data_IF_244958509510
#
_entry.id   IF_244958509510
#
_cell.length_a   1.000
_cell.length_b   1.000
_cell.length_c   1.000
_cell.angle_alpha   90.00
_cell.angle_beta   90.00
_cell.angle_gamma   90.00
#
_symmetry.space_group_name_H-M   'P 1'
#
loop_
_entity.id
_entity.type
_entity.pdbx_description
1 polymer ?
#
# COMPACT_ATOMS: atom_id res chain seq x y z
N UNK A 1 -2.78 -47.37 51.60
CA UNK A 1 -3.53 -46.15 51.03
C UNK A 1 -2.35 -45.37 50.13
N UNK A 2 -3.01 -44.88 49.03
CA UNK A 2 -1.95 -44.30 47.91
C UNK A 2 -1.79 -42.76 48.29
N UNK A 3 -0.39 -42.87 47.96
CA UNK A 3 -0.13 -41.16 48.51
C UNK A 3 -0.10 -40.47 46.94
N UNK A 4 -0.59 -39.48 47.62
CA UNK A 4 -0.89 -38.16 46.23
C UNK A 4 0.45 -37.54 46.28
N UNK A 5 0.70 -37.40 45.28
CA UNK A 5 1.80 -36.43 44.98
C UNK A 5 1.32 -35.05 44.73
N UNK A 6 1.89 -33.52 44.87
CA UNK A 6 1.47 -32.44 44.63
C UNK A 6 1.24 -32.24 43.37
N UNK A 7 0.61 -32.04 42.56
CA UNK A 7 0.58 -31.53 41.04
C UNK A 7 1.38 -30.03 41.44
N UNK A 8 2.28 -29.81 41.03
CA UNK A 8 3.03 -28.45 40.35
C UNK A 8 2.31 -27.84 39.65
N UNK A 9 1.58 -27.15 39.93
CA UNK A 9 1.09 -26.13 39.20
C UNK A 9 2.00 -25.33 38.69
N UNK A 10 2.62 -25.22 37.52
CA UNK A 10 3.05 -24.73 36.77
C UNK A 10 2.52 -23.37 36.43
N UNK A 11 2.07 -22.16 36.94
CA UNK A 11 1.22 -21.28 36.25
C UNK A 11 2.00 -20.84 35.12
N UNK A 12 1.59 -21.16 34.32
CA UNK A 12 1.92 -20.05 32.96
C UNK A 12 1.36 -18.87 33.33
N UNK A 13 2.41 -17.73 32.90
CA UNK A 13 1.14 -16.39 32.88
C UNK A 13 1.51 -16.17 31.57
N UNK A 14 0.16 -16.57 31.03
CA UNK A 14 -0.56 -16.18 29.97
C UNK A 14 -1.16 -14.39 30.14
N UNK A 15 0.14 -13.80 30.15
CA UNK A 15 0.31 -12.06 29.95
C UNK A 15 0.32 -11.97 28.51
N UNK A 16 -0.92 -12.00 28.10
CA UNK A 16 -0.97 -11.08 26.35
C UNK A 16 -1.52 -9.88 26.44
N UNK A 17 -0.52 -9.31 26.83
CA UNK A 17 -1.04 -7.77 26.79
C UNK A 17 0.13 -6.66 26.46
N UNK A 18 0.36 -5.53 26.02
CA UNK A 18 -0.23 -5.02 25.07
C UNK A 18 1.10 -5.27 23.95
N UNK A 19 1.07 -5.68 22.72
CA UNK A 19 1.32 -5.09 21.22
C UNK A 19 2.53 -3.60 21.18
N UNK A 20 3.34 -3.28 21.03
CA UNK A 20 3.75 -1.83 20.50
C UNK A 20 5.57 -1.97 20.08
N UNK A 21 5.67 -0.69 19.28
CA UNK A 21 5.03 0.06 18.69
C UNK A 21 4.99 -0.13 17.06
N UNK A 22 3.82 1.00 16.75
CA UNK A 22 4.02 0.82 15.12
C UNK A 22 4.24 2.35 14.70
N UNK A 23 5.29 2.84 15.18
CA UNK A 23 6.04 4.52 14.78
C UNK A 23 6.27 5.66 15.00
N UNK A 24 6.71 6.30 16.01
CA UNK A 24 7.64 6.70 15.66
C UNK A 24 9.27 5.42 16.53
N UNK A 25 9.95 5.07 16.35
CA UNK A 25 11.07 4.70 17.38
C UNK A 25 10.72 3.11 17.27
N UNK A 26 10.41 2.39 16.69
CA UNK A 26 9.55 0.94 16.89
C UNK A 26 11.04 0.08 17.22
N UNK A 27 10.50 -0.75 18.03
CA UNK A 27 11.35 -1.25 19.30
C UNK A 27 12.84 -0.93 19.01
N UNK A 28 14.09 -0.28 20.17
CA UNK A 28 14.78 -0.85 20.47
C UNK A 28 15.44 -2.41 20.65
N UNK A 29 14.53 -3.19 20.56
CA UNK A 29 14.48 -4.91 20.47
C UNK A 29 14.69 -5.25 19.40
N UNK A 30 14.53 -4.61 18.33
CA UNK A 30 14.31 -5.28 16.81
C UNK A 30 15.22 -4.16 16.09
N UNK A 31 15.77 -4.61 15.21
CA UNK A 31 16.63 -4.01 14.06
C UNK A 31 15.48 -3.61 12.77
N UNK A 32 15.55 -2.59 11.82
CA UNK A 32 14.72 -2.56 10.96
C UNK A 32 15.82 -2.45 9.51
N UNK A 33 15.51 -3.20 8.46
CA UNK A 33 16.30 -2.86 6.99
C UNK A 33 15.40 -2.37 6.17
N UNK A 34 16.17 -1.66 4.95
CA UNK A 34 15.46 -1.11 4.06
C UNK A 34 15.81 -2.74 3.08
N UNK A 35 14.70 -2.51 2.16
CA UNK A 35 14.66 -3.85 1.21
C UNK A 35 15.81 -3.85 0.23
N UNK A 36 16.66 -3.15 -0.29
CA UNK A 36 17.76 -2.74 -0.74
C UNK A 36 19.17 -3.00 -0.29
N UNK A 37 19.37 -3.05 0.95
CA UNK A 37 20.09 -3.52 1.93
C UNK A 37 20.17 -5.40 2.07
N UNK A 38 18.98 -5.83 1.73
CA UNK A 38 18.63 -7.40 2.31
C UNK A 38 19.45 -8.21 1.62
N UNK A 39 20.20 -7.93 0.45
CA UNK A 39 21.30 -9.24 -0.19
C UNK A 39 22.62 -8.84 0.80
N UNK A 40 22.53 -7.27 1.29
CA UNK A 40 24.14 -7.05 2.13
C UNK A 40 23.64 -8.03 3.54
N UNK A 41 22.43 -8.05 3.76
CA UNK A 41 21.88 -8.32 5.14
C UNK A 41 22.33 -9.96 5.30
N UNK A 42 21.68 -10.26 3.80
CA UNK A 42 21.84 -11.71 3.70
C UNK A 42 23.29 -12.48 3.74
N UNK A 43 24.30 -11.90 3.27
CA UNK A 43 25.28 -11.74 3.06
C UNK A 43 26.20 -12.09 4.03
N UNK A 44 25.63 -11.11 5.07
CA UNK A 44 26.38 -11.35 6.74
C UNK A 44 26.49 -12.01 7.41
N UNK A 45 24.85 -12.10 7.16
CA UNK A 45 23.62 -13.41 7.63
C UNK A 45 23.60 -14.73 7.05
N UNK A 46 24.47 -15.92 6.69
CA UNK A 46 24.12 -16.68 5.77
C UNK A 46 23.04 -17.81 6.19
N UNK A 47 23.27 -17.73 7.28
CA UNK A 47 22.30 -18.26 8.11
C UNK A 47 21.07 -17.83 8.79
N UNK A 48 20.75 -16.57 7.97
CA UNK A 48 19.61 -16.35 8.68
C UNK A 48 18.26 -16.58 8.17
N UNK A 49 17.08 -17.03 9.10
CA UNK A 49 15.81 -16.94 8.74
C UNK A 49 15.21 -16.53 8.25
N UNK A 50 14.87 -16.80 7.30
CA UNK A 50 13.58 -15.68 6.43
C UNK A 50 12.30 -16.10 7.00
N UNK A 51 11.81 -15.24 7.28
CA UNK A 51 10.08 -15.43 7.86
C UNK A 51 8.92 -14.49 7.81
N UNK A 52 8.24 -15.29 6.14
CA UNK A 52 7.05 -14.68 5.71
C UNK A 52 6.01 -14.90 6.64
N UNK A 53 5.17 -13.76 7.03
CA UNK A 53 3.89 -13.86 8.01
C UNK A 53 3.08 -13.19 7.31
N UNK A 54 2.92 -13.50 6.17
CA UNK A 54 1.49 -13.40 5.35
C UNK A 54 0.73 -14.15 5.65
N UNK A 55 -0.35 -13.97 4.84
CA UNK A 55 -1.68 -15.43 4.50
C UNK A 55 -0.66 -16.76 3.92
N UNK A 56 -1.04 -18.18 4.55
CA UNK A 56 -0.76 -18.99 3.50
C UNK A 56 -1.04 -18.92 1.68
N UNK A 57 -2.04 -18.15 1.60
CA UNK A 57 -2.58 -17.69 -0.25
C UNK A 57 -1.43 -16.75 -0.26
N UNK A 58 -1.01 -15.59 0.05
CA UNK A 58 0.05 -14.62 -0.26
C UNK A 58 1.37 -15.52 -0.40
N UNK A 59 1.71 -16.08 0.31
CA UNK A 59 3.01 -17.06 0.44
C UNK A 59 3.02 -18.25 -0.80
N UNK A 60 1.99 -18.53 -0.70
CA UNK A 60 1.62 -19.81 -2.09
C UNK A 60 1.04 -19.00 -3.76
N UNK A 61 1.33 -17.51 -3.30
CA UNK A 61 0.48 -16.97 -4.64
C UNK A 61 -0.94 -17.30 -5.31
N UNK A 62 -1.87 -18.15 -4.13
CA UNK A 62 -3.07 -18.53 -4.02
C UNK A 62 -3.97 -17.70 -3.38
N UNK A 63 -3.59 -16.22 -2.74
CA UNK A 63 -4.98 -15.85 -2.27
C UNK A 63 -6.10 -15.02 -2.63
N UNK A 64 -7.26 -15.04 -2.60
CA UNK A 64 -8.67 -15.02 -2.79
C UNK A 64 -8.46 -13.09 -3.57
N UNK A 65 -7.49 -12.58 -2.79
CA UNK A 65 -7.23 -11.27 -3.30
C UNK A 65 -6.09 -11.16 -4.32
N UNK A 66 -6.26 -11.48 -5.64
CA UNK A 66 -5.38 -12.01 -6.79
C UNK A 66 -3.94 -11.23 -6.72
N UNK A 67 -4.19 -9.81 -6.27
CA UNK A 67 -3.03 -8.89 -6.32
C UNK A 67 -2.22 -8.93 -5.14
N UNK A 68 -2.52 -9.79 -4.09
CA UNK A 68 -1.38 -10.30 -2.96
C UNK A 68 -1.17 -11.04 -3.53
N UNK A 69 -0.99 -11.53 -4.50
CA UNK A 69 -0.22 -12.79 -5.43
C UNK A 69 0.71 -12.01 -6.01
N UNK A 70 2.25 -12.20 -5.00
CA UNK A 70 2.85 -10.93 -5.47
C UNK A 70 4.55 -12.10 -5.15
N UNK A 71 4.28 -13.24 -5.35
CA UNK A 71 5.77 -14.28 -4.67
C UNK A 71 6.15 -13.98 -3.54
N UNK A 72 7.78 -14.39 -3.25
CA UNK A 72 7.78 -14.77 -1.69
C UNK A 72 9.41 -14.16 -2.05
N UNK A 73 10.27 -14.20 -0.93
CA UNK A 73 11.78 -14.38 -0.90
C UNK A 73 12.17 -15.85 -0.92
N UNK A 74 13.01 -16.55 -1.43
CA UNK A 74 13.40 -17.68 -1.79
C UNK A 74 14.04 -18.13 -0.40
N UNK A 75 13.82 -19.19 -0.07
CA UNK A 75 14.06 -19.72 1.50
C UNK A 75 13.52 -19.37 2.54
N UNK A 76 12.08 -18.51 1.89
CA UNK A 76 11.54 -18.49 3.32
C UNK A 76 10.62 -19.36 4.04
N UNK A 77 10.54 -19.30 5.39
CA UNK A 77 9.59 -20.12 6.06
C UNK A 77 8.34 -19.52 6.46
N UNK A 78 7.34 -20.40 5.91
CA UNK A 78 5.94 -19.42 6.78
C UNK A 78 5.33 -19.82 8.07
N UNK A 79 4.93 -18.93 8.26
CA UNK A 79 4.46 -18.39 9.44
C UNK A 79 3.60 -17.54 9.67
N UNK A 80 1.95 -17.59 9.34
CA UNK A 80 1.46 -16.53 9.45
C UNK A 80 1.42 -15.89 10.79
N UNK A 81 1.11 -14.59 11.03
CA UNK A 81 1.09 -13.66 11.98
C UNK A 81 0.19 -14.45 12.97
N UNK A 82 -1.24 -14.37 12.62
CA UNK A 82 -1.91 -15.56 13.33
C UNK A 82 -1.39 -16.38 13.96
N UNK A 83 -0.78 -17.12 13.40
CA UNK A 83 -0.39 -18.58 13.70
C UNK A 83 0.86 -18.27 14.41
N UNK A 84 1.85 -17.33 14.70
CA UNK A 84 2.83 -17.00 15.08
C UNK A 84 2.78 -17.34 16.57
N UNK A 85 1.81 -16.85 17.40
CA UNK A 85 1.74 -17.65 19.02
C UNK A 85 1.98 -18.74 19.44
N UNK A 86 1.34 -19.36 18.88
CA UNK A 86 1.51 -20.88 18.73
C UNK A 86 2.32 -21.67 18.16
N UNK A 87 3.09 -21.17 17.17
CA UNK A 87 4.09 -22.02 16.45
C UNK A 87 5.85 -21.17 16.96
N UNK A 88 5.72 -20.48 18.11
CA UNK A 88 7.05 -19.36 18.61
C UNK A 88 7.52 -20.64 19.52
N UNK A 89 7.18 -21.70 19.88
CA UNK A 89 8.09 -22.78 20.29
C UNK A 89 8.81 -23.56 19.82
N UNK A 90 8.42 -23.95 18.51
CA UNK A 90 9.13 -24.89 17.15
C UNK A 90 10.17 -23.97 16.64
N UNK A 91 10.31 -21.92 16.98
CA UNK A 91 11.52 -21.47 16.56
C UNK A 91 12.19 -21.51 17.63
N UNK A 92 12.58 -21.79 18.86
CA UNK A 92 12.75 -21.78 20.17
C UNK A 92 14.11 -21.83 20.12
N UNK A 93 14.55 -23.13 19.26
CA UNK A 93 16.22 -23.06 18.49
C UNK A 93 16.71 -22.10 18.62
N UNK A 94 16.12 -20.73 17.56
CA UNK A 94 16.58 -19.94 16.87
C UNK A 94 16.68 -18.98 17.12
N UNK A 95 16.76 -18.59 18.87
CA UNK A 95 16.58 -17.68 19.68
C UNK A 95 17.80 -16.67 19.65
N UNK A 96 18.63 -16.93 19.17
CA UNK A 96 20.01 -16.47 18.66
C UNK A 96 20.67 -15.92 17.58
N UNK A 97 20.06 -17.18 16.94
CA UNK A 97 19.87 -17.10 14.93
C UNK A 97 19.32 -15.72 14.92
N UNK A 98 20.16 -14.99 13.49
CA UNK A 98 19.02 -13.54 12.85
C UNK A 98 18.09 -14.42 12.44
N UNK A 99 16.66 -13.46 12.57
CA UNK A 99 15.63 -13.44 12.02
C UNK A 99 14.89 -12.28 11.00
N UNK A 100 14.85 -12.68 9.54
CA UNK A 100 14.63 -11.35 8.93
C UNK A 100 12.81 -11.50 8.78
N UNK A 101 11.80 -10.68 9.30
CA UNK A 101 10.75 -11.06 8.79
C UNK A 101 10.12 -10.05 7.93
N UNK A 102 9.33 -10.50 7.39
CA UNK A 102 8.65 -9.60 5.69
C UNK A 102 6.92 -10.06 5.85
N UNK A 103 6.53 -8.75 5.58
CA UNK A 103 4.88 -9.26 5.09
C UNK A 103 5.09 -8.27 3.87
N UNK A 104 3.76 -7.98 3.08
CA UNK A 104 3.51 -7.27 2.17
C UNK A 104 3.84 -5.61 2.42
N UNK A 105 3.18 -4.98 3.28
CA UNK A 105 3.63 -3.32 3.51
C UNK A 105 4.14 -3.39 5.14
N UNK A 106 4.47 -4.33 5.60
CA UNK A 106 5.60 -3.97 6.95
C UNK A 106 4.44 -3.39 7.97
N UNK A 107 3.59 -4.13 8.00
CA UNK A 107 2.27 -3.62 9.27
C UNK A 107 2.06 -5.59 9.64
N UNK A 108 1.99 -6.35 9.51
CA UNK A 108 2.25 -7.72 10.53
C UNK A 108 3.62 -7.85 11.00
N UNK A 109 4.36 -7.78 9.53
CA UNK A 109 6.34 -8.23 9.97
C UNK A 109 6.81 -7.44 11.27
N UNK A 110 6.25 -6.20 11.92
CA UNK A 110 6.73 -5.84 12.59
C UNK A 110 5.92 -5.94 14.32
N UNK A 111 5.18 -6.07 14.04
CA UNK A 111 3.83 -6.66 15.50
C UNK A 111 4.31 -8.11 15.28
N UNK A 112 5.17 -9.18 14.45
CA UNK A 112 5.26 -10.39 14.46
C UNK A 112 6.91 -10.17 15.19
N UNK A 113 7.63 -9.27 14.70
CA UNK A 113 8.84 -8.86 15.25
C UNK A 113 8.85 -8.21 16.85
N UNK A 114 7.85 -7.46 17.26
CA UNK A 114 7.46 -7.44 18.63
C UNK A 114 7.29 -8.52 19.15
N UNK A 115 6.38 -9.70 18.83
CA UNK A 115 6.13 -10.80 19.41
C UNK A 115 7.29 -11.54 19.48
N UNK A 116 8.59 -11.85 18.92
CA UNK A 116 9.37 -12.42 18.60
C UNK A 116 10.71 -11.53 19.66
N UNK A 117 10.73 -10.55 19.44
CA UNK A 117 11.41 -9.60 20.34
C UNK A 117 10.86 -9.95 21.81
N UNK A 118 9.83 -9.86 22.15
CA UNK A 118 8.98 -10.21 23.55
C UNK A 118 8.84 -11.40 23.92
N UNK A 119 9.40 -12.49 22.94
CA UNK A 119 9.39 -14.38 23.67
C UNK A 119 10.39 -14.39 23.68
N UNK A 120 11.69 -13.49 23.43
CA UNK A 120 13.33 -13.59 23.55
C UNK A 120 14.22 -13.79 22.74
N UNK A 121 13.63 -13.86 21.19
CA UNK A 121 14.20 -13.51 20.51
C UNK A 121 15.55 -12.48 20.22
N UNK A 122 16.63 -12.25 20.09
CA UNK A 122 17.83 -11.62 20.72
C UNK A 122 18.59 -11.00 19.20
N UNK A 123 18.08 -11.48 18.15
CA UNK A 123 18.29 -10.93 16.82
C UNK A 123 17.40 -10.64 15.22
N UNK A 124 16.53 -10.10 15.91
CA UNK A 124 15.00 -9.83 15.30
C UNK A 124 15.59 -8.83 14.03
N UNK A 125 15.02 -8.66 12.83
CA UNK A 125 15.01 -8.21 12.14
C UNK A 125 14.11 -7.76 11.15
N UNK A 126 13.13 -6.82 10.97
CA UNK A 126 11.75 -6.58 10.16
C UNK A 126 12.51 -5.36 8.45
N UNK A 127 11.90 -6.51 7.76
CA UNK A 127 12.30 -5.98 6.71
C UNK A 127 10.97 -4.33 6.17
N UNK A 128 12.11 -3.33 5.92
CA UNK A 128 10.47 -2.35 5.80
C UNK A 128 10.05 -2.34 4.14
N UNK A 129 8.51 -1.62 4.45
CA UNK A 129 7.99 -1.40 3.43
C UNK A 129 7.49 -2.97 2.83
N UNK A 130 8.04 -4.40 3.30
CA UNK A 130 7.69 -4.96 3.10
C UNK A 130 7.81 -6.09 1.20
N UNK A 131 7.17 -6.59 0.98
CA UNK A 131 7.66 -7.28 -0.29
C UNK A 131 6.69 -6.43 -1.35
N UNK A 132 6.19 -5.79 -0.99
CA UNK A 132 5.17 -4.88 -2.41
C UNK A 132 5.86 -4.13 -3.09
N UNK A 133 6.68 -3.50 -2.54
CA UNK A 133 7.72 -2.43 -2.53
C UNK A 133 8.73 -2.67 -3.95
N UNK A 134 9.14 -3.78 -4.04
CA UNK A 134 9.98 -4.32 -4.56
C UNK A 134 9.53 -4.51 -6.53
N UNK A 135 7.44 -4.50 -6.31
CA UNK A 135 7.25 -4.53 -7.76
C UNK A 135 6.98 -2.90 -8.07
N UNK A 136 6.45 -2.35 -6.80
CA UNK A 136 6.58 -0.68 -7.33
C UNK A 136 7.54 -0.42 -7.39
N UNK A 137 8.81 -0.39 -7.12
CA UNK A 137 10.08 0.15 -7.18
C UNK A 137 11.48 -0.59 -7.94
N UNK A 138 10.96 -1.72 -8.72
CA UNK A 138 11.84 -2.89 -9.12
C UNK A 138 12.90 -2.37 -10.68
N UNK A 139 12.52 -1.31 -10.61
CA UNK A 139 13.36 -1.00 -11.73
C UNK A 139 15.03 -0.04 -10.97
N UNK A 140 14.63 0.10 -9.74
CA UNK A 140 15.40 0.49 -8.60
C UNK A 140 16.16 -0.51 -7.63
N UNK A 141 15.41 -1.70 -7.66
CA UNK A 141 15.61 -3.03 -6.72
C UNK A 141 15.92 -4.11 -7.33
N UNK A 142 16.46 -3.91 -8.41
CA UNK A 142 17.11 -5.19 -9.26
C UNK A 142 17.84 -5.98 -8.50
N UNK A 143 18.46 -5.69 -7.39
CA UNK A 143 19.72 -6.65 -6.54
C UNK A 143 18.85 -7.67 -6.06
N UNK A 144 17.36 -7.47 -5.52
CA UNK A 144 16.57 -7.91 -4.81
C UNK A 144 15.89 -8.74 -5.52
N UNK A 145 15.57 -9.18 -7.14
CA UNK A 145 15.05 -9.79 -8.14
C UNK A 145 14.97 -11.16 -8.21
N UNK A 146 16.48 -11.83 -7.90
CA UNK A 146 17.28 -12.59 -7.94
C UNK A 146 16.84 -13.44 -6.41
N UNK A 147 17.04 -13.09 -5.47
CA UNK A 147 16.05 -13.15 -4.22
C UNK A 147 14.87 -13.77 -4.37
N UNK A 148 13.61 -13.24 -5.22
CA UNK A 148 12.34 -13.72 -5.32
C UNK A 148 11.61 -14.71 -6.01
N UNK A 149 11.11 -15.66 -5.67
CA UNK A 149 10.26 -16.38 -6.20
C UNK A 149 9.27 -16.39 -6.33
N UNK A 150 8.19 -16.73 -7.40
CA UNK A 150 6.95 -16.98 -7.69
C UNK A 150 6.45 -18.01 -8.49
N UNK A 151 4.93 -17.81 -8.69
CA UNK A 151 3.80 -18.77 -9.11
C UNK A 151 3.20 -18.86 -10.25
N UNK A 152 3.12 -16.84 -10.37
CA UNK A 152 2.39 -16.02 -11.51
C UNK A 152 2.88 -16.50 -12.42
N UNK A 153 1.46 -16.78 -13.63
CA UNK A 153 2.01 -17.05 -14.69
C UNK A 153 1.79 -16.04 -16.26
N UNK A 154 1.46 -14.81 -15.41
CA UNK A 154 1.47 -13.68 -16.06
C UNK A 154 2.36 -12.51 -15.48
N UNK A 155 2.94 -11.93 -16.71
CA UNK A 155 4.51 -10.43 -16.39
C UNK A 155 3.55 -9.65 -14.48
N UNK A 156 4.01 -9.16 -14.03
CA UNK A 156 4.10 -8.30 -12.54
C UNK A 156 4.92 -6.64 -13.46
N UNK A 157 3.95 -6.13 -14.10
CA UNK A 157 5.03 -4.51 -14.20
C UNK A 157 4.26 -3.03 -13.20
N UNK A 158 5.03 -2.39 -13.20
CA UNK A 158 4.52 -1.06 -12.50
C UNK A 158 4.67 0.06 -13.83
N UNK A 159 4.31 1.01 -13.29
CA UNK A 159 4.24 2.47 -14.40
C UNK A 159 5.14 2.38 -14.96
N UNK A 160 6.56 2.44 -14.45
CA UNK A 160 8.05 3.04 -14.99
C UNK A 160 8.01 1.67 -16.34
N UNK A 161 7.87 0.19 -16.22
CA UNK A 161 7.72 -0.93 -16.74
C UNK A 161 6.64 -0.69 -18.10
N UNK A 162 5.48 0.01 -17.28
CA UNK A 162 4.42 -0.07 -18.65
C UNK A 162 4.96 1.72 -19.42
N UNK A 163 5.36 2.00 -19.11
CA UNK A 163 6.32 3.04 -19.67
C UNK A 163 7.23 3.25 -20.98
N UNK A 164 7.76 1.98 -20.69
CA UNK A 164 9.21 1.38 -21.24
C UNK A 164 8.44 0.55 -22.37
N UNK A 165 7.65 -0.57 -21.91
CA UNK A 165 6.34 -1.28 -22.85
C UNK A 165 6.02 -0.59 -23.79
N UNK A 166 5.14 0.93 -23.57
CA UNK A 166 4.51 1.43 -24.71
C UNK A 166 5.82 2.23 -25.82
N UNK A 167 7.28 2.21 -24.81
CA UNK A 167 7.64 2.88 -25.86
C UNK A 167 8.55 2.26 -26.58
N UNK A 168 8.43 0.90 -26.39
CA UNK A 168 9.15 -0.45 -27.26
C UNK A 168 8.58 -0.74 -28.25
N UNK A 169 7.18 -0.54 -28.09
CA UNK A 169 6.44 -0.82 -29.65
C UNK A 169 4.81 -1.02 -29.58
N UNK A 170 3.70 -1.56 -30.12
CA UNK A 170 2.61 -1.57 -29.99
C UNK A 170 1.87 -2.69 -28.68
N UNK A 171 1.59 -2.17 -28.07
CA UNK A 171 0.99 -2.75 -26.25
C UNK A 171 -0.60 -2.64 -26.63
N UNK A 172 -1.62 -3.65 -25.96
CA UNK A 172 -2.76 -3.76 -25.94
C UNK A 172 -3.25 -3.15 -24.48
N UNK A 173 -3.37 -2.38 -24.08
CA UNK A 173 -4.11 -1.56 -23.24
C UNK A 173 -5.52 -2.27 -22.76
N UNK A 174 -5.65 -3.10 -21.86
CA UNK A 174 -7.14 -3.72 -21.49
C UNK A 174 -7.64 -3.46 -20.16
N UNK A 175 -8.74 -2.65 -20.21
CA UNK A 175 -9.29 -2.50 -19.00
C UNK A 175 -10.52 -3.47 -18.42
N UNK A 176 -10.54 -4.20 -17.29
CA UNK A 176 -11.72 -5.27 -16.79
C UNK A 176 -12.09 -4.66 -15.95
N UNK A 177 -12.07 -3.37 -15.68
CA UNK A 177 -13.33 -2.69 -14.60
C UNK A 177 -14.77 -2.95 -15.13
N UNK A 178 -15.45 -3.41 -13.77
CA UNK A 178 -17.23 -3.95 -14.48
C UNK A 178 -17.95 -2.59 -14.34
N UNK A 179 -18.43 -2.62 -15.48
CA UNK A 179 -19.04 -1.66 -15.87
C UNK A 179 -19.70 -0.65 -15.38
N UNK A 180 -20.37 -1.08 -13.81
CA UNK A 180 -21.12 -0.24 -12.77
C UNK A 180 -19.79 0.58 -12.39
N UNK A 181 -19.01 0.16 -12.51
CA UNK A 181 -17.45 1.34 -11.83
C UNK A 181 -17.92 2.03 -13.01
N UNK A 182 -18.03 2.35 -14.62
CA UNK A 182 -17.82 3.00 -15.77
C UNK A 182 -19.15 3.93 -15.78
N UNK A 183 -20.01 3.50 -14.98
CA UNK A 183 -21.53 4.24 -15.51
C UNK A 183 -21.39 5.92 -14.69
N UNK A 184 -21.68 6.61 -15.70
CA UNK A 184 -20.96 8.47 -15.51
C UNK A 184 -22.27 8.61 -14.82
N UNK A 185 -23.26 8.53 -14.71
CA UNK A 185 -24.52 8.58 -13.77
C UNK A 185 -24.28 8.45 -12.22
N UNK A 186 -24.00 7.54 -11.91
CA UNK A 186 -23.45 6.76 -10.53
C UNK A 186 -22.50 6.46 -9.93
N UNK A 187 -21.46 6.66 -11.01
CA UNK A 187 -20.29 6.75 -10.86
C UNK A 187 -19.36 7.33 -8.99
N UNK A 188 -19.14 6.02 -8.15
CA UNK A 188 -18.36 6.80 -6.96
C UNK A 188 -17.28 7.63 -7.10
N UNK A 189 -17.00 8.58 -6.32
CA UNK A 189 -16.21 9.63 -6.55
C UNK A 189 -14.52 8.95 -6.55
N UNK A 190 -14.44 8.13 -5.60
CA UNK A 190 -13.23 7.51 -6.23
C UNK A 190 -12.45 7.18 -7.50
N UNK A 191 -13.94 6.24 -8.40
CA UNK A 191 -13.59 6.02 -9.79
C UNK A 191 -13.23 7.33 -10.58
N UNK A 192 -13.98 8.30 -9.84
CA UNK A 192 -13.47 10.08 -11.11
C UNK A 192 -12.50 10.22 -10.60
N UNK A 193 -11.03 10.09 -8.98
CA UNK A 193 -10.16 10.51 -8.96
C UNK A 193 -9.33 9.27 -9.89
N UNK A 194 -9.81 8.45 -10.42
CA UNK A 194 -8.42 7.50 -11.00
C UNK A 194 -8.52 7.42 -12.19
N UNK A 195 -9.28 7.87 -12.98
CA UNK A 195 -9.46 8.35 -14.18
C UNK A 195 -9.27 7.38 -15.32
N UNK A 196 -8.42 6.80 -16.02
CA UNK A 196 -8.00 5.56 -17.13
C UNK A 196 -6.84 5.98 -18.16
N UNK A 197 -6.78 4.35 -18.35
CA UNK A 197 -5.35 5.39 -19.22
C UNK A 197 -6.19 5.18 -21.12
N UNK A 198 -5.10 5.97 -21.38
CA UNK A 198 -5.68 6.59 -23.00
C UNK A 198 -5.63 5.27 -23.93
N UNK A 199 -6.53 5.23 -24.85
CA UNK A 199 -6.39 4.11 -25.94
C UNK A 199 -6.66 2.64 -25.33
N UNK A 200 -7.28 2.39 -23.86
CA UNK A 200 -7.57 1.23 -23.41
C UNK A 200 -8.85 0.54 -24.13
N UNK A 201 -8.42 -0.56 -24.23
CA UNK A 201 -10.02 -1.37 -24.42
C UNK A 201 -10.57 -1.90 -23.44
N UNK A 202 -11.36 -1.34 -23.68
CA UNK A 202 -12.65 -1.57 -21.93
C UNK A 202 -13.19 -3.41 -22.41
N UNK A 203 -13.06 -4.19 -21.55
CA UNK A 203 -13.50 -5.20 -21.51
C UNK A 203 -13.96 -5.95 -19.89
N UNK A 204 -15.17 -5.65 -19.47
CA UNK A 204 -15.39 -6.06 -18.28
C UNK A 204 -14.96 -7.81 -17.93
N UNK A 205 -14.30 -7.62 -16.87
CA UNK A 205 -13.93 -9.24 -16.60
C UNK A 205 -14.74 -10.30 -17.55
N UNK A 206 -15.89 -9.93 -16.93
CA UNK A 206 -17.31 -11.04 -16.71
C UNK A 206 -17.31 -11.56 -18.66
N UNK A 207 -17.16 -10.40 -19.08
CA UNK A 207 -17.34 -10.33 -20.92
C UNK A 207 -16.21 -11.13 -21.24
N UNK A 208 -14.94 -11.48 -20.82
CA UNK A 208 -14.09 -11.39 -21.29
C UNK A 208 -14.10 -12.81 -21.92
N UNK A 209 -14.69 -13.91 -21.30
CA UNK A 209 -14.81 -15.17 -22.14
C UNK A 209 -15.69 -15.18 -23.70
N UNK A 210 -16.41 -13.88 -24.14
CA UNK A 210 -17.30 -13.97 -24.80
C UNK A 210 -16.24 -12.78 -26.20
N UNK A 211 -15.72 -11.92 -25.67
CA UNK A 211 -14.96 -11.22 -26.02
C UNK A 211 -13.80 -10.91 -26.81
N UNK A 212 -12.92 -12.56 -26.43
CA UNK A 212 -10.63 -12.66 -26.21
C UNK A 212 -10.76 -12.89 -28.36
N UNK A 213 -11.86 -12.26 -29.02
CA UNK A 213 -11.82 -12.62 -30.40
C UNK A 213 -11.26 -10.80 -30.90
N UNK A 214 -11.56 -10.41 -29.45
CA UNK A 214 -11.36 -8.77 -30.00
C UNK A 214 -9.86 -8.39 -29.46
N UNK A 215 -8.99 -9.03 -28.63
CA UNK A 215 -7.51 -9.24 -27.98
C UNK A 215 -6.49 -9.99 -28.87
N UNK A 216 -5.19 -9.07 -29.59
CA UNK A 216 -4.30 -9.51 -30.51
C UNK A 216 -3.62 -10.65 -29.94
N UNK A 217 -2.91 -11.63 -30.68
CA UNK A 217 -2.19 -12.43 -30.35
C UNK A 217 -0.86 -12.07 -30.45
N UNK A 218 -0.26 -11.28 -30.99
CA UNK A 218 1.16 -10.20 -31.86
C UNK A 218 1.84 -9.38 -30.87
N UNK A 219 1.11 -8.91 -29.88
CA UNK A 219 1.81 -7.83 -28.77
C UNK A 219 1.37 -8.61 -27.83
N UNK A 220 1.84 -7.73 -26.76
CA UNK A 220 1.92 -7.61 -25.51
C UNK A 220 0.25 -7.33 -24.86
N UNK A 221 -0.50 -7.71 -23.80
CA UNK A 221 -1.48 -7.42 -23.43
C UNK A 221 -1.44 -6.89 -21.89
N UNK A 222 -1.38 -5.69 -21.88
CA UNK A 222 -1.62 -5.06 -20.17
C UNK A 222 -2.96 -5.62 -20.21
N UNK A 223 -2.95 -5.79 -18.45
CA UNK A 223 -4.46 -5.93 -17.91
C UNK A 223 -4.14 -4.86 -16.68
N UNK A 224 -5.68 -4.31 -16.37
CA UNK A 224 -5.16 -3.55 -15.07
C UNK A 224 -7.10 -2.99 -14.78
N UNK A 225 -7.32 -3.18 -13.69
CA UNK A 225 -8.37 -2.96 -13.17
C UNK A 225 -8.49 -1.62 -11.94
N UNK A 226 -9.21 -1.63 -10.97
CA UNK A 226 -8.69 -0.56 -9.98
C UNK A 226 -8.05 -0.57 -8.68
N UNK A 227 -7.65 -1.89 -8.93
CA UNK A 227 -6.89 -2.29 -7.45
C UNK A 227 -6.14 -3.46 -7.20
N UNK A 228 -5.78 -4.21 -8.75
CA UNK A 228 -5.44 -5.51 -8.10
C UNK A 228 -6.57 -6.97 -8.34
N UNK A 229 -7.71 -7.12 -8.47
CA UNK A 229 -8.46 -8.07 -8.16
C UNK A 229 -8.66 -9.26 -9.52
N UNK A 230 -9.67 -8.05 -10.43
CA UNK A 230 -9.53 -8.76 -11.87
C UNK A 230 -8.41 -8.63 -12.47
N UNK A 231 -7.89 -7.78 -12.89
CA UNK A 231 -6.70 -8.09 -13.67
C UNK A 231 -5.85 -9.27 -13.51
N UNK A 232 -5.68 -9.69 -12.17
CA UNK A 232 -5.12 -10.80 -12.15
C UNK A 232 -6.20 -12.46 -12.77
N UNK A 233 -6.93 -12.04 -12.79
CA UNK A 233 -7.92 -13.35 -12.87
C UNK A 233 -7.90 -13.23 -14.37
N UNK A 234 -8.03 -12.22 -14.72
CA UNK A 234 -8.70 -12.19 -16.35
C UNK A 234 -7.39 -12.26 -17.15
N UNK A 235 -6.36 -12.25 -16.80
CA UNK A 235 -5.01 -12.64 -16.94
C UNK A 235 -4.79 -13.97 -17.16
N UNK A 236 -4.24 -15.10 -15.69
CA UNK A 236 -5.14 -16.21 -16.05
C UNK A 236 -6.09 -16.89 -17.10
N UNK A 237 -6.91 -16.08 -17.20
CA UNK A 237 -8.04 -17.36 -18.30
C UNK A 237 -7.50 -16.73 -19.39
N UNK A 238 -7.29 -15.59 -19.88
CA UNK A 238 -6.27 -15.24 -21.30
C UNK A 238 -4.83 -16.39 -21.50
N UNK A 239 -4.08 -16.64 -20.38
CA UNK A 239 -2.91 -17.55 -20.49
C UNK A 239 -4.02 -19.03 -20.84
N UNK A 240 -4.84 -19.13 -20.03
CA UNK A 240 -5.80 -20.66 -19.84
C UNK A 240 -6.60 -20.74 -21.23
N UNK A 241 -6.42 -20.03 -22.79
CA UNK A 241 -6.82 -19.55 -23.78
C UNK A 241 -6.24 -19.42 -24.73
N UNK A 242 -4.57 -19.68 -24.53
CA UNK A 242 -3.74 -19.73 -25.51
C UNK A 242 -3.22 -17.98 -25.74
N UNK A 243 -3.28 -17.20 -25.16
CA UNK A 243 -2.20 -15.59 -24.49
C UNK A 243 -1.40 -16.34 -24.06
N UNK A 244 0.26 -15.93 -24.84
CA UNK A 244 1.13 -16.20 -24.23
C UNK A 244 2.19 -14.82 -23.43
N UNK A 245 1.70 -13.86 -24.27
CA UNK A 245 2.23 -12.44 -23.65
C UNK A 245 1.75 -11.83 -22.95
N UNK A 246 1.21 -11.76 -21.05
CA UNK A 246 0.34 -11.38 -20.67
C UNK A 246 1.10 -10.56 -19.25
N UNK A 247 0.61 -9.48 -19.26
CA UNK A 247 0.40 -8.64 -18.06
C UNK A 247 -0.11 -8.12 -17.28
N UNK A 248 0.26 -7.72 -15.52
CA UNK A 248 -0.77 -7.33 -15.16
C UNK A 248 0.03 -5.70 -14.48
N UNK A 249 -0.68 -4.98 -14.44
CA UNK A 249 -0.23 -3.57 -14.04
C UNK A 249 -0.57 -3.62 -12.30
N UNK A 250 0.58 -3.64 -11.67
CA UNK A 250 0.54 -3.56 -9.97
C UNK A 250 -0.37 -2.65 -9.31
N UNK A 251 -1.47 -2.98 -8.64
CA UNK A 251 -2.18 -2.06 -7.85
C UNK A 251 -3.12 -1.21 -9.07
N UNK A 252 -2.82 -1.79 -10.09
CA UNK A 252 -4.52 -0.99 -11.20
C UNK A 252 -4.37 0.46 -11.06
N UNK A 253 -5.07 0.97 -11.32
CA UNK A 253 -5.21 2.44 -11.65
C UNK A 253 -5.35 3.21 -10.17
N UNK A 254 -5.61 2.88 -8.76
CA UNK A 254 -5.44 3.19 -7.43
C UNK A 254 -3.70 3.16 -7.61
N UNK A 255 -3.02 2.58 -7.83
CA UNK A 255 -1.61 2.35 -7.95
C UNK A 255 -1.13 3.44 -8.63
N UNK A 256 -1.70 3.50 -9.45
CA UNK A 256 -1.00 4.89 -10.60
C UNK A 256 -1.37 6.40 -10.14
N UNK A 257 -3.04 6.36 -9.32
CA UNK A 257 -3.58 7.55 -9.08
C UNK A 257 -2.37 8.09 -7.72
N UNK A 258 -1.54 7.20 -7.57
CA UNK A 258 -1.16 7.60 -6.00
C UNK A 258 0.59 7.87 -6.38
N UNK A 259 1.25 7.57 -7.30
CA UNK A 259 2.34 7.62 -7.87
C UNK A 259 3.20 8.68 -8.38
N UNK A 260 3.85 9.58 -7.73
CA UNK A 260 4.63 10.56 -8.25
C UNK A 260 5.16 10.38 -9.79
N UNK A 261 5.44 12.03 -10.35
CA UNK A 261 5.56 12.10 -12.04
C UNK A 261 7.37 11.09 -12.36
N UNK A 262 7.72 11.06 -11.08
CA UNK A 262 9.35 10.67 -11.63
C UNK A 262 9.23 9.04 -11.23
N UNK A 263 7.83 8.37 -10.45
CA UNK A 263 7.76 7.40 -11.16
C UNK A 263 6.73 6.81 -11.82
N UNK A 264 5.61 7.64 -12.80
CA UNK A 264 4.74 7.60 -14.00
C UNK A 264 5.33 8.58 -14.68
N UNK A 265 6.72 8.41 -15.42
CA UNK A 265 7.09 9.33 -16.35
C UNK A 265 6.33 10.09 -17.61
N UNK A 266 5.59 8.45 -18.25
CA UNK A 266 4.53 8.72 -19.55
C UNK A 266 3.39 9.17 -19.00
N UNK A 267 2.68 9.73 -17.88
CA UNK A 267 1.35 9.75 -17.28
C UNK A 267 0.45 11.19 -17.83
N UNK A 268 1.34 11.75 -18.23
CA UNK A 268 1.20 13.28 -19.26
C UNK A 268 0.64 12.63 -20.72
N UNK A 269 1.00 11.70 -21.16
CA UNK A 269 0.49 11.21 -22.55
C UNK A 269 -0.39 9.79 -22.51
N UNK A 270 -0.52 9.12 -21.97
CA UNK A 270 -0.85 8.39 -21.33
C UNK A 270 -2.37 7.66 -20.39
N UNK A 271 -2.25 8.62 -19.77
CA UNK A 271 -2.95 9.13 -18.42
C UNK A 271 -4.28 9.75 -18.43
N UNK A 272 -5.52 9.70 -18.86
CA UNK A 272 -6.56 10.78 -18.28
C UNK A 272 -7.01 10.57 -16.70
N UNK A 273 -6.93 12.31 -16.15
CA UNK A 273 -7.35 12.24 -15.22
C UNK A 273 -8.76 12.97 -15.53
N UNK A 274 -10.20 12.22 -14.38
CA UNK A 274 -11.56 13.00 -14.69
C UNK A 274 -12.14 13.54 -13.96
N UNK A 275 -11.56 13.54 -12.41
CA UNK A 275 -11.60 14.58 -11.23
C UNK A 275 -11.64 15.79 -11.74
N UNK A 276 -12.39 17.09 -11.02
CA UNK A 276 -11.74 18.41 -11.43
C UNK A 276 -10.96 18.89 -10.33
N UNK A 277 -10.35 17.99 -9.64
CA UNK A 277 -8.79 18.27 -8.81
C UNK A 277 -7.90 16.88 -8.81
N UNK A 278 -7.04 17.05 -7.85
CA UNK A 278 -5.82 16.56 -7.78
C UNK A 278 -5.30 15.97 -6.64
N UNK A 279 -4.84 13.80 -6.70
CA UNK A 279 -4.45 13.49 -5.67
C UNK A 279 -3.09 13.90 -5.90
N UNK A 280 -2.67 14.14 -4.96
CA UNK A 280 -1.36 14.82 -4.84
C UNK A 280 0.05 14.14 -3.87
N UNK A 281 0.76 13.16 -4.32
CA UNK A 281 2.05 12.40 -3.66
C UNK A 281 2.12 13.27 -2.80
N UNK A 282 3.21 13.19 -1.75
CA UNK A 282 3.79 13.86 -0.62
C UNK A 282 4.77 14.27 -1.56
N UNK A 283 5.82 13.50 -2.70
CA UNK A 283 6.84 13.85 -2.58
C UNK A 283 6.44 15.54 -4.01
N UNK A 284 4.89 15.81 -4.63
CA UNK A 284 5.02 17.14 -4.92
C UNK A 284 4.37 17.84 -4.77
N UNK A 285 4.33 18.09 -2.93
CA UNK A 285 3.66 18.72 -2.29
C UNK A 285 4.68 19.98 -2.22
N UNK A 286 4.15 21.56 -2.39
CA UNK A 286 4.82 22.67 -2.38
C UNK A 286 4.91 22.78 -0.70
N UNK A 287 5.52 22.50 -0.39
CA UNK A 287 5.91 22.47 1.04
C UNK A 287 6.52 23.55 1.64
N UNK A 288 6.90 24.74 0.89
CA UNK A 288 7.55 25.94 1.07
C UNK A 288 6.25 27.15 0.80
N UNK A 289 5.32 26.76 0.00
CA UNK A 289 3.98 27.65 0.03
C UNK A 289 2.80 27.20 1.09
N UNK A 290 2.94 25.77 1.15
CA UNK A 290 2.28 25.69 2.74
C UNK A 290 2.78 26.24 4.28
N UNK A 291 3.99 26.06 4.06
CA UNK A 291 4.60 26.78 5.36
C UNK A 291 4.92 28.33 5.31
N UNK A 292 4.50 28.70 4.13
CA UNK A 292 4.51 30.45 4.03
C UNK A 292 2.86 30.70 4.03
N UNK A 293 2.05 29.92 4.35
CA UNK A 293 0.22 30.19 4.33
C UNK A 293 -0.11 30.55 3.30
N UNK A 294 0.82 30.04 2.13
CA UNK A 294 -0.05 30.29 0.74
C UNK A 294 -1.31 29.45 0.18
N UNK A 295 -1.27 28.04 1.20
CA UNK A 295 -2.16 27.28 0.79
C UNK A 295 -3.24 27.12 2.06
N UNK A 296 -4.16 26.48 1.96
CA UNK A 296 -5.31 26.08 2.94
C UNK A 296 -5.02 24.63 2.97
N UNK A 297 -4.77 24.25 4.17
CA UNK A 297 -4.91 23.01 4.23
C UNK A 297 -5.61 22.81 5.38
N UNK A 298 -6.92 21.43 5.26
CA UNK A 298 -7.82 21.58 5.51
C UNK A 298 -8.18 19.44 6.49
N UNK A 299 -7.89 19.41 7.23
CA UNK A 299 -8.44 18.57 7.72
C UNK A 299 -9.37 17.73 7.82
N UNK A 300 -10.10 16.96 7.03
CA UNK A 300 -11.62 16.38 6.58
C UNK A 300 -11.96 15.14 7.24
N UNK A 301 -10.54 14.57 8.00
CA UNK A 301 -10.99 13.36 9.21
C UNK A 301 -11.98 13.95 10.10
N UNK A 302 -13.16 12.94 10.39
CA UNK A 302 -13.89 12.77 11.55
C UNK A 302 -13.17 12.93 12.77
N UNK A 303 -14.26 14.03 13.46
CA UNK A 303 -13.59 14.32 14.82
C UNK A 303 -12.92 12.85 15.79
N UNK A 304 -13.24 12.00 15.68
CA UNK A 304 -12.60 10.65 16.47
C UNK A 304 -11.25 10.37 16.03
N UNK A 305 -11.09 10.75 14.71
CA UNK A 305 -9.89 10.59 13.94
C UNK A 305 -8.83 11.77 14.27
N UNK A 306 -9.26 12.41 14.27
CA UNK A 306 -8.52 13.55 14.82
C UNK A 306 -8.01 14.27 16.03
N UNK A 307 -8.90 13.30 16.83
CA UNK A 307 -8.96 14.13 18.15
C UNK A 307 -8.35 12.57 19.70
N UNK A 308 -9.14 11.79 18.99
CA UNK A 308 -9.06 10.63 20.27
C UNK A 308 -7.68 9.46 19.44
N UNK A 309 -7.14 8.73 20.60
CA UNK A 309 -7.07 8.04 21.84
C UNK A 309 -8.66 7.39 22.10
N UNK A 310 -9.28 6.77 21.40
CA UNK A 310 -10.05 5.78 21.62
C UNK A 310 -10.36 4.49 22.07
N UNK A 311 -10.72 4.11 22.70
CA UNK A 311 -11.02 2.93 23.85
C UNK A 311 -10.77 1.36 23.09
N UNK A 312 -10.12 1.75 21.85
CA UNK A 312 -9.58 0.00 21.20
C UNK A 312 -8.74 0.21 19.86
N UNK A 313 -7.13 0.84 20.68
CA UNK A 313 -6.09 0.64 19.82
C UNK A 313 -5.10 1.57 19.21
N UNK A 314 -3.75 1.07 18.89
CA UNK A 314 -2.85 1.93 18.76
C UNK A 314 -2.40 2.99 17.71
N UNK A 315 -3.34 3.67 17.91
CA UNK A 315 -3.40 4.39 16.46
C UNK A 315 -3.97 6.28 16.99
N UNK A 316 -3.06 6.74 17.97
CA UNK A 316 -2.57 8.03 18.13
C UNK A 316 -2.07 8.29 16.68
N UNK A 317 -2.61 9.08 15.63
CA UNK A 317 -2.40 9.07 14.22
C UNK A 317 -2.31 11.06 14.55
N UNK A 318 -0.99 10.93 13.91
CA UNK A 318 -0.47 12.43 13.25
C UNK A 318 -1.28 13.30 13.14
N UNK A 319 -1.38 14.74 13.21
CA UNK A 319 -2.13 15.73 12.75
C UNK A 319 -0.55 15.92 11.45
N UNK A 320 -1.78 16.63 10.47
CA UNK A 320 -1.01 17.47 9.73
C UNK A 320 -0.19 18.81 10.18
N UNK A 321 0.41 19.34 9.92
CA UNK A 321 1.03 20.55 10.43
C UNK A 321 0.32 21.69 9.65
N UNK A 322 -0.09 22.94 10.78
CA UNK A 322 -0.24 23.80 9.85
C UNK A 322 -2.28 23.43 9.20
N UNK A 323 -2.68 22.36 9.45
CA UNK A 323 -4.16 21.73 8.77
C UNK A 323 -4.98 22.72 9.97
N UNK A 324 -5.90 22.74 9.32
CA UNK A 324 -7.39 23.80 10.25
C UNK A 324 -8.20 22.22 10.10
N UNK A 325 -8.92 21.93 11.28
CA UNK A 325 -9.70 20.77 11.14
C UNK A 325 -11.03 21.14 10.84
N UNK A 326 -11.91 20.56 9.69
CA UNK A 326 -13.10 20.71 9.52
C UNK A 326 -13.36 19.61 8.96
N UNK A 327 -14.32 18.72 9.76
CA UNK A 327 -14.50 17.53 9.03
C UNK A 327 -15.24 17.23 7.53
N UNK A 328 -15.38 16.43 7.06
CA UNK A 328 -15.96 16.37 5.96
C UNK A 328 -17.25 16.50 5.49
N UNK A 329 -18.13 15.65 6.53
CA UNK A 329 -19.73 16.40 6.86
C UNK A 329 -19.96 17.77 7.31
N UNK A 330 -19.07 18.37 7.80
CA UNK A 330 -19.29 19.98 8.28
C UNK A 330 -18.52 20.80 6.95
N UNK A 331 -17.95 20.31 6.38
CA UNK A 331 -16.84 21.09 5.37
C UNK A 331 -18.18 22.05 4.72
N UNK A 332 -19.28 21.68 3.85
CA UNK A 332 -19.81 22.49 3.00
C UNK A 332 -20.92 23.46 4.11
N UNK A 333 -21.49 23.53 5.24
CA UNK A 333 -21.87 24.36 6.42
C UNK A 333 -20.92 25.15 6.59
N UNK A 334 -19.40 24.78 6.89
CA UNK A 334 -18.55 26.10 7.32
C UNK A 334 -17.60 26.63 6.38
N UNK A 335 -18.03 26.69 5.26
CA UNK A 335 -17.28 26.73 4.07
C UNK A 335 -17.11 28.24 3.89
N UNK A 336 -17.88 29.08 4.82
CA UNK A 336 -17.15 30.88 5.02
C UNK A 336 -16.47 30.79 5.75
N UNK A 337 -15.60 29.70 6.45
CA UNK A 337 -14.43 29.62 7.08
C UNK A 337 -13.23 29.39 6.31
N UNK A 338 -13.36 29.06 5.16
CA UNK A 338 -12.35 28.81 4.15
C UNK A 338 -11.91 30.51 2.94
N UNK A 339 -10.73 30.54 3.01
CA UNK A 339 -10.65 32.01 2.34
C UNK A 339 -11.66 31.91 1.16
N UNK A 340 -11.93 33.49 1.02
CA UNK A 340 -13.18 33.82 0.43
C UNK A 340 -11.88 34.01 -1.44
N UNK A 341 -10.90 34.27 -1.62
CA UNK A 341 -10.16 33.92 -3.08
C UNK A 341 -10.14 32.69 -3.00
N UNK A 342 -11.39 32.01 -3.58
CA UNK A 342 -11.26 30.61 -4.12
C UNK A 342 -10.29 30.56 -5.44
N UNK A 343 -9.00 31.18 -5.42
CA UNK A 343 -8.09 30.67 -6.51
C UNK A 343 -6.68 30.26 -5.89
N UNK A 344 -7.07 30.43 -4.56
CA UNK A 344 -5.90 29.85 -3.42
C UNK A 344 -5.72 28.36 -3.91
N UNK A 345 -4.76 27.91 -3.87
CA UNK A 345 -4.95 26.42 -3.48
C UNK A 345 -5.03 25.83 -2.32
N UNK A 346 -5.97 25.10 -2.02
CA UNK A 346 -6.59 23.97 -0.91
C UNK A 346 -6.08 22.32 -0.97
N UNK A 347 -5.69 22.21 0.15
CA UNK A 347 -4.88 20.81 0.77
C UNK A 347 -5.75 20.19 1.34
N UNK A 348 -6.71 18.79 1.02
CA UNK A 348 -7.29 18.17 1.86
C UNK A 348 -6.43 17.28 2.47
N UNK A 349 -6.76 16.81 3.64
CA UNK A 349 -5.47 15.61 4.67
C UNK A 349 -7.00 14.95 5.24
N UNK A 350 -6.89 13.53 4.76
CA UNK A 350 -8.03 12.66 4.95
C UNK A 350 -7.12 11.61 5.65
N UNK A 351 -7.70 10.71 6.69
CA UNK A 351 -7.00 9.34 6.78
C UNK A 351 -6.15 8.71 5.53
N UNK A 352 -7.02 8.25 4.99
CA UNK A 352 -6.56 7.79 3.79
C UNK A 352 -6.94 8.42 2.52
N UNK A 353 -6.33 8.02 1.42
CA UNK A 353 -7.58 8.45 -0.27
C UNK A 353 -8.53 7.87 -0.35
N UNK A 354 -9.71 8.78 -0.50
CA UNK A 354 -10.89 7.94 -0.26
C UNK A 354 -12.17 8.21 -0.56
N UNK A 355 -13.46 7.89 -0.10
CA UNK A 355 -15.08 8.25 -0.18
C UNK A 355 -14.58 9.71 -0.09
N UNK A 356 -14.90 10.06 1.99
CA UNK A 356 -15.15 11.39 2.61
C UNK A 356 -14.44 12.80 1.95
N UNK A 357 -13.05 12.55 1.42
CA UNK A 357 -11.85 13.33 0.90
C UNK A 357 -12.29 13.67 -0.11
N UNK A 358 -12.24 12.59 -0.94
CA UNK A 358 -12.47 12.90 -2.79
C UNK A 358 -13.89 13.36 -2.61
N UNK A 359 -15.01 13.43 -1.93
CA UNK A 359 -16.49 14.10 -1.98
C UNK A 359 -16.35 15.13 -1.56
N UNK A 360 -15.42 15.44 -0.44
CA UNK A 360 -15.14 16.85 0.25
C UNK A 360 -14.16 18.05 -1.14
N UNK A 361 -13.46 16.81 -1.53
CA UNK A 361 -12.90 17.52 -2.22
C UNK A 361 -13.62 18.10 -3.61
N UNK A 362 -14.39 17.04 -4.52
CA UNK A 362 -15.69 17.43 -5.28
C UNK A 362 -16.64 18.47 -4.99
N UNK A 363 -16.93 18.48 -3.85
CA UNK A 363 -17.81 19.46 -3.29
C UNK A 363 -17.05 20.78 -3.26
N UNK A 364 -15.74 21.33 -3.06
CA UNK A 364 -15.22 22.64 -2.89
C UNK A 364 -15.09 22.80 -4.41
N UNK A 365 -14.46 21.87 -5.39
CA UNK A 365 -14.62 22.52 -6.48
C UNK A 365 -15.86 22.72 -7.31
N UNK A 366 -16.93 22.08 -6.76
CA UNK A 366 -18.31 22.42 -7.31
C UNK A 366 -19.01 23.88 -6.43
N UNK A 367 -18.06 24.66 -5.35
CA UNK A 367 -18.40 25.57 -5.32
C UNK A 367 -17.56 26.78 -5.45
N UNK A 368 -16.73 26.00 -7.13
CA UNK A 368 -16.03 26.91 -7.67
C UNK A 368 -14.35 27.12 -6.61
N UNK A 369 -13.70 26.29 -5.39
CA UNK A 369 -12.64 26.62 -5.74
C UNK A 369 -11.70 25.57 -6.49
N UNK A 370 -10.44 26.62 -7.37
CA UNK A 370 -10.17 26.30 -8.63
C UNK A 370 -8.63 25.33 -8.60
N UNK A 371 -8.14 25.14 -7.02
CA UNK A 371 -7.59 24.68 -7.44
C UNK A 371 -7.13 23.60 -5.71
N UNK A 372 -7.55 22.48 -5.84
CA UNK A 372 -8.47 21.76 -4.69
C UNK A 372 -7.93 20.47 -5.15
N UNK A 373 -6.82 19.99 -3.78
CA UNK A 373 -6.17 18.97 -3.92
C UNK A 373 -6.27 18.04 -2.58
N UNK A 374 -5.91 16.68 -2.61
CA UNK A 374 -6.06 15.73 -1.84
C UNK A 374 -4.51 15.02 -1.31
N UNK A 375 -4.10 14.68 -0.46
CA UNK A 375 -3.04 13.79 -0.12
C UNK A 375 -3.33 12.66 -0.54
N UNK A 376 -2.66 12.24 -1.17
CA UNK A 376 -2.14 10.53 -1.83
C UNK A 376 -1.86 10.07 -0.82
N UNK A 377 -2.54 8.92 -0.78
CA UNK A 377 -2.56 7.55 0.73
C UNK A 377 -2.82 8.07 2.24
N UNK A 378 -3.37 9.39 2.40
CA UNK A 378 -3.50 10.65 3.11
C UNK A 378 -2.92 10.88 4.18
N UNK A 379 -2.98 10.70 5.13
CA UNK A 379 -2.15 11.02 6.10
C UNK A 379 -1.56 9.72 6.84
N UNK A 380 -2.01 8.91 7.02
CA UNK A 380 -1.62 7.44 7.24
C UNK A 380 -0.76 6.87 6.19
N UNK A 381 -1.10 7.08 4.85
CA UNK A 381 0.21 6.80 3.83
C UNK A 381 1.55 8.03 4.42
N UNK A 382 1.57 8.78 4.37
CA UNK A 382 2.48 9.77 4.65
C UNK A 382 3.11 9.32 5.97
N UNK A 383 2.30 8.79 6.94
CA UNK A 383 2.81 8.00 8.24
C UNK A 383 3.99 6.91 8.05
N UNK A 384 3.06 6.31 7.51
CA UNK A 384 3.48 5.45 6.67
C UNK A 384 4.88 5.28 6.30
N UNK A 385 4.85 5.86 5.45
CA UNK A 385 6.47 6.35 4.43
C UNK A 385 7.70 6.88 5.23
N UNK A 386 7.16 7.78 6.10
CA UNK A 386 7.98 8.07 7.16
C UNK A 386 8.79 7.16 7.47
N UNK A 387 8.63 6.16 8.14
CA UNK A 387 9.07 4.86 8.99
C UNK A 387 9.19 3.48 7.90
N UNK A 388 8.87 3.82 6.70
CA UNK A 388 9.25 2.58 5.44
C UNK A 388 9.88 2.74 4.55
N UNK A 389 10.25 4.05 4.38
CA UNK A 389 10.65 4.55 3.02
C UNK A 389 11.74 5.36 3.24
N UNK A 390 13.32 4.97 2.37
CA UNK A 390 13.88 5.82 2.17
C UNK A 390 13.67 7.22 2.11
N UNK A 391 14.53 8.40 2.22
CA UNK A 391 14.14 9.72 1.83
C UNK A 391 12.83 10.28 2.31
N UNK A 392 11.92 9.82 3.31
CA UNK A 392 10.46 10.45 3.71
C UNK A 392 10.98 11.24 4.91
N UNK A 393 12.45 10.70 5.02
CA UNK A 393 12.26 11.46 6.68
C UNK A 393 12.40 12.75 7.02
N UNK A 394 12.38 13.69 6.28
CA UNK A 394 11.84 15.34 6.31
C UNK A 394 10.80 15.45 6.41
N UNK A 395 9.20 14.24 6.05
CA UNK A 395 8.08 14.73 6.27
C UNK A 395 8.18 14.45 7.61
N UNK A 396 8.57 13.83 8.63
CA UNK A 396 8.50 13.69 10.11
C UNK A 396 7.67 14.95 10.64
N UNK A 397 8.64 16.29 10.42
CA UNK A 397 8.39 17.48 10.96
C UNK A 397 6.79 17.65 10.53
N UNK A 398 6.41 17.39 9.74
CA UNK A 398 4.94 17.65 9.28
C UNK A 398 4.01 16.85 9.74
N UNK A 399 4.59 15.60 10.66
CA UNK A 399 3.50 14.73 11.31
C UNK A 399 3.49 15.14 13.40
N UNK A 400 2.52 16.01 13.11
CA UNK A 400 2.58 16.40 14.95
C UNK A 400 1.55 15.17 15.34
N UNK A 401 2.33 15.32 16.76
CA UNK A 401 1.28 13.97 17.71
C UNK A 401 -0.15 14.32 17.65
N UNK A 402 -1.18 13.10 18.14
CA UNK A 402 -1.95 13.60 18.55
C UNK A 402 -2.11 14.88 19.26
#
# INVERSE_FOLDING_TARGET
>A
MRAVQPIALVLLPLLAGPVRAQFEGDDRRYRCIALEDLPAELAASPNALLLDVRSAGEFNDTAAWAGLNIGRLKGAIHIGYKELPQRLAGLSADRDRPIIVYCSHSQRSRRASNALADSGFTHVINLNAGLSRYWLERDRLRQVSDLIERSQRYGIINAVDLCALLSAGPVSLVDVRPDTLLDLEHRPERVWAMGGIDGALHIQRADLPGRMKELPHDRPIVLFDEGGTDAPRAANLLLDNGFTDVHVLLDGLSGLMELPLDRFPCRARTWTATAPYTVLPPAELDTAAISAGRWTVIDVRRREQYDEQGPNGPRAMNRFRGAVHIPAEELMARIDELPADRSRPVLLIGDMTGGPVLDAARSLTDRGFAHVHTLSGGIWGLRWAVHNLPGYGTWRSWLMGP
#
